data_IF_432483942879
#
_entry.id   IF_432483942879
#
_cell.length_a   1.000
_cell.length_b   1.000
_cell.length_c   1.000
_cell.angle_alpha   90.00
_cell.angle_beta   90.00
_cell.angle_gamma   90.00
#
_symmetry.space_group_name_H-M   'P 1'
#
loop_
_entity.id
_entity.type
_entity.pdbx_description
1 polymer ?
#
# COMPACT_ATOMS: atom_id res chain seq x y z
N UNK A 1 -15.67 4.69 -33.46
CA UNK A 1 -16.05 3.73 -32.38
C UNK A 1 -14.96 2.76 -32.81
N UNK A 2 -13.86 3.25 -32.19
CA UNK A 2 -12.81 1.94 -32.00
C UNK A 2 -12.94 0.75 -31.44
N UNK A 3 -13.33 -0.46 -31.79
CA UNK A 3 -13.43 -1.70 -30.69
C UNK A 3 -12.14 -1.99 -30.48
N UNK A 4 -11.66 -1.80 -29.18
CA UNK A 4 -10.54 -2.51 -29.05
C UNK A 4 -10.79 -3.62 -28.50
N UNK A 5 -10.15 -4.90 -28.88
CA UNK A 5 -10.64 -6.23 -29.28
C UNK A 5 -9.12 -6.28 -28.00
N UNK A 6 -9.81 -6.64 -26.46
CA UNK A 6 -8.81 -7.32 -25.72
C UNK A 6 -8.88 -8.84 -25.96
N UNK A 7 -7.66 -8.99 -26.57
CA UNK A 7 -7.27 -10.06 -26.56
C UNK A 7 -6.81 -11.25 -25.37
N UNK A 8 -7.70 -12.01 -25.48
CA UNK A 8 -7.72 -12.40 -23.99
C UNK A 8 -6.82 -13.79 -23.91
N UNK A 9 -6.26 -14.47 -22.94
CA UNK A 9 -5.56 -15.70 -23.53
C UNK A 9 -6.23 -16.72 -22.00
N UNK A 10 -5.72 -17.77 -22.19
CA UNK A 10 -6.28 -19.18 -21.98
C UNK A 10 -5.54 -19.30 -20.41
N UNK A 11 -5.57 -20.20 -19.65
CA UNK A 11 -4.59 -20.17 -18.23
C UNK A 11 -3.18 -21.70 -18.44
N UNK A 12 -2.27 -20.95 -18.05
CA UNK A 12 -0.74 -22.01 -18.46
C UNK A 12 -0.81 -23.82 -18.02
N UNK A 13 -2.33 -23.92 -17.26
CA UNK A 13 -2.14 -24.88 -16.39
C UNK A 13 -3.79 -25.54 -17.13
N UNK A 14 -3.73 -27.09 -17.82
CA UNK A 14 -4.97 -27.79 -18.05
C UNK A 14 -6.41 -27.72 -16.45
N UNK A 15 -7.51 -27.59 -16.84
CA UNK A 15 -8.36 -27.33 -18.12
C UNK A 15 -7.82 -25.59 -18.10
N UNK A 16 -7.42 -25.35 -19.62
CA UNK A 16 -6.56 -24.20 -20.22
C UNK A 16 -8.06 -22.92 -20.23
N UNK A 17 -9.18 -23.63 -20.38
CA UNK A 17 -10.65 -22.75 -20.53
C UNK A 17 -11.41 -22.68 -19.37
N UNK A 18 -10.73 -22.99 -18.33
CA UNK A 18 -11.68 -22.93 -16.86
C UNK A 18 -10.30 -22.33 -16.01
N UNK A 19 -11.14 -21.23 -14.83
CA UNK A 19 -10.92 -20.39 -13.83
C UNK A 19 -9.99 -21.12 -13.07
N UNK A 20 -8.45 -20.73 -12.32
CA UNK A 20 -7.82 -21.92 -11.83
C UNK A 20 -7.22 -21.24 -10.37
N UNK A 21 -7.32 -22.01 -9.23
CA UNK A 21 -7.09 -21.70 -8.21
C UNK A 21 -6.06 -20.83 -7.99
N UNK A 22 -5.91 -19.50 -6.86
CA UNK A 22 -5.13 -18.70 -7.22
C UNK A 22 -4.20 -18.87 -5.55
N UNK A 23 -2.70 -18.95 -5.71
CA UNK A 23 -2.12 -19.01 -4.29
C UNK A 23 -1.35 -17.88 -3.71
N UNK A 24 -1.09 -16.94 -4.99
CA UNK A 24 -0.62 -15.85 -4.70
C UNK A 24 -1.50 -15.30 -5.64
N UNK A 25 -1.31 -13.14 -5.48
CA UNK A 25 -1.93 -12.81 -6.30
C UNK A 25 -0.86 -11.45 -6.89
N UNK A 26 -1.14 -10.62 -8.03
CA UNK A 26 -0.23 -10.10 -8.36
C UNK A 26 0.18 -8.64 -7.02
N UNK A 27 0.91 -8.15 -6.60
CA UNK A 27 1.04 -7.14 -5.77
C UNK A 27 1.05 -7.36 -4.33
N UNK A 28 0.90 -8.61 -3.84
CA UNK A 28 0.28 -9.59 -2.79
C UNK A 28 1.67 -9.19 -1.34
N UNK A 29 1.76 -8.64 -0.54
CA UNK A 29 2.44 -8.64 0.66
C UNK A 29 3.42 -10.10 0.23
N UNK A 30 4.51 -10.21 0.29
CA UNK A 30 5.49 -11.50 0.63
C UNK A 30 6.78 -11.20 1.56
N UNK A 31 6.39 -11.86 2.61
CA UNK A 31 7.84 -11.74 3.79
C UNK A 31 8.55 -13.28 3.98
N UNK A 32 8.81 -14.45 3.04
CA UNK A 32 9.19 -15.59 3.45
C UNK A 32 10.63 -15.35 3.70
N UNK A 33 11.25 -14.42 2.74
CA UNK A 33 13.09 -14.36 3.03
C UNK A 33 13.10 -13.51 4.46
N UNK A 34 12.25 -12.69 4.53
CA UNK A 34 12.33 -11.39 5.69
C UNK A 34 12.92 -10.41 5.82
N UNK A 35 12.74 -10.11 4.13
CA UNK A 35 12.58 -8.37 3.72
C UNK A 35 11.13 -8.58 2.60
N UNK A 36 10.15 -8.13 3.29
CA UNK A 36 9.36 -8.01 2.59
C UNK A 36 9.51 -7.49 1.27
N UNK A 37 8.36 -7.64 0.25
CA UNK A 37 8.47 -7.26 -0.83
C UNK A 37 6.76 -7.47 -1.71
N UNK A 38 7.14 -7.25 -2.69
CA UNK A 38 5.41 -7.23 -3.45
C UNK A 38 5.46 -8.48 -4.26
N UNK A 39 4.65 -9.55 -4.66
CA UNK A 39 5.20 -10.34 -5.59
C UNK A 39 4.51 -10.25 -6.80
N UNK A 40 5.44 -10.47 -7.67
CA UNK A 40 5.46 -9.92 -9.06
C UNK A 40 5.10 -11.23 -9.90
N UNK A 41 3.78 -11.53 -10.11
CA UNK A 41 3.14 -12.84 -10.50
C UNK A 41 1.86 -12.76 -10.22
N UNK A 42 1.24 -14.18 -10.60
CA UNK A 42 0.49 -14.84 -9.97
C UNK A 42 0.65 -16.04 -9.80
N UNK A 43 0.41 -17.10 -8.72
CA UNK A 43 0.53 -18.45 -8.30
C UNK A 43 -0.75 -18.78 -8.74
N UNK A 44 -0.29 -19.80 -10.14
CA UNK A 44 -1.49 -20.41 -10.72
C UNK A 44 -1.53 -21.91 -9.77
N UNK A 45 -2.40 -22.38 -8.94
CA UNK A 45 -1.96 -23.59 -8.05
C UNK A 45 -2.30 -24.62 -9.08
N UNK A 46 -1.22 -25.81 -8.36
CA UNK A 46 -1.75 -27.01 -9.14
C UNK A 46 -2.06 -28.08 -7.98
N UNK A 47 -2.85 -29.39 -8.45
CA UNK A 47 -3.28 -30.31 -7.16
C UNK A 47 -1.80 -31.11 -7.27
N UNK A 48 -1.18 -31.49 -7.87
CA UNK A 48 -0.09 -32.30 -8.29
C UNK A 48 1.22 -31.53 -8.92
N UNK A 49 2.56 -32.66 -8.06
CA UNK A 49 3.39 -32.00 -8.98
C UNK A 49 3.77 -32.48 -10.14
N UNK A 50 4.71 -32.38 -11.30
CA UNK A 50 4.91 -32.77 -12.25
C UNK A 50 3.41 -32.12 -13.56
N UNK A 51 2.43 -31.56 -12.81
CA UNK A 51 1.64 -30.65 -13.58
C UNK A 51 2.08 -30.07 -14.88
N UNK A 52 1.53 -30.76 -16.27
CA UNK A 52 1.83 -30.11 -17.57
C UNK A 52 1.82 -28.62 -17.68
N UNK A 53 2.51 -27.85 -18.01
CA UNK A 53 2.47 -26.39 -18.50
C UNK A 53 2.33 -25.79 -20.11
N UNK A 54 1.60 -25.17 -20.35
CA UNK A 54 1.14 -24.77 -21.79
C UNK A 54 1.39 -23.36 -22.14
N UNK A 55 1.70 -22.74 -23.74
CA UNK A 55 1.99 -21.89 -23.57
C UNK A 55 0.41 -21.14 -23.78
N UNK A 56 0.50 -20.28 -23.41
CA UNK A 56 -0.41 -19.13 -23.40
C UNK A 56 -0.82 -18.39 -24.55
N UNK A 57 0.11 -18.30 -25.21
CA UNK A 57 0.11 -17.38 -26.11
C UNK A 57 1.33 -17.77 -27.26
N UNK A 58 1.20 -17.85 -28.64
CA UNK A 58 2.58 -18.23 -29.60
C UNK A 58 3.21 -17.22 -29.18
N UNK A 59 4.38 -17.89 -29.32
CA UNK A 59 5.89 -16.83 -28.82
C UNK A 59 7.09 -16.95 -29.98
N UNK A 60 8.23 -16.70 -29.52
CA UNK A 60 9.26 -17.08 -29.03
C UNK A 60 10.09 -17.45 -28.10
N UNK A 61 10.50 -17.89 -27.57
CA UNK A 61 11.47 -18.98 -26.23
C UNK A 61 12.84 -17.75 -26.32
N UNK A 62 12.83 -17.22 -25.45
CA UNK A 62 13.71 -15.81 -24.97
C UNK A 62 14.82 -16.00 -24.20
N UNK A 63 14.22 -16.79 -22.49
CA UNK A 63 15.30 -16.68 -21.99
C UNK A 63 14.65 -18.45 -21.29
N UNK A 64 15.78 -19.08 -20.63
CA UNK A 64 15.61 -20.43 -20.21
C UNK A 64 16.96 -21.06 -19.09
N UNK A 65 16.51 -20.24 -18.07
CA UNK A 65 17.16 -20.02 -16.37
C UNK A 65 16.68 -21.32 -15.88
N UNK A 66 18.09 -22.22 -15.83
CA UNK A 66 18.18 -23.43 -15.09
C UNK A 66 19.18 -23.47 -14.12
N UNK A 67 19.92 -22.16 -13.55
CA UNK A 67 20.72 -21.88 -12.60
C UNK A 67 19.78 -22.04 -11.06
N UNK A 68 20.68 -22.41 -10.07
CA UNK A 68 20.19 -23.05 -8.67
C UNK A 68 19.29 -24.04 -8.49
N UNK A 69 18.61 -24.20 -7.56
CA UNK A 69 17.65 -25.12 -7.34
C UNK A 69 16.93 -25.27 -8.59
N UNK A 70 16.24 -26.43 -8.83
CA UNK A 70 14.86 -26.27 -9.70
C UNK A 70 13.49 -25.74 -9.71
N UNK A 71 13.17 -25.40 -8.16
CA UNK A 71 12.25 -24.59 -8.07
C UNK A 71 12.52 -23.06 -8.35
N UNK A 72 13.49 -22.79 -8.89
CA UNK A 72 13.75 -21.23 -9.37
C UNK A 72 14.01 -21.32 -10.71
N UNK A 73 13.71 -22.67 -11.27
CA UNK A 73 14.07 -22.38 -12.60
C UNK A 73 12.82 -21.87 -13.86
N UNK A 74 13.26 -21.06 -14.95
CA UNK A 74 11.90 -20.06 -14.98
C UNK A 74 12.34 -20.22 -16.92
N UNK A 75 11.02 -20.02 -17.63
CA UNK A 75 11.24 -19.59 -19.00
C UNK A 75 10.35 -18.38 -19.34
N UNK A 76 11.27 -17.86 -20.27
CA UNK A 76 10.04 -16.74 -21.02
C UNK A 76 10.15 -16.67 -22.30
N UNK A 77 8.77 -16.59 -22.76
CA UNK A 77 8.35 -16.46 -24.22
C UNK A 77 7.70 -15.03 -24.65
N UNK A 78 8.84 -14.63 -25.29
CA UNK A 78 8.49 -13.40 -26.08
C UNK A 78 7.19 -13.55 -26.83
N UNK A 79 6.84 -12.32 -27.33
CA UNK A 79 5.61 -11.64 -27.94
C UNK A 79 6.16 -12.19 -29.64
N UNK A 80 7.59 -12.01 -30.00
CA UNK A 80 8.37 -11.84 -31.20
C UNK A 80 9.70 -11.96 -31.12
N UNK A 81 10.30 -12.46 -31.60
CA UNK A 81 12.02 -12.22 -32.03
C UNK A 81 12.64 -10.67 -32.64
N UNK A 82 12.97 -10.00 -31.33
CA UNK A 82 13.81 -8.97 -31.80
C UNK A 82 15.32 -9.10 -30.81
N UNK A 83 16.15 -8.33 -31.02
CA UNK A 83 16.83 -7.44 -30.32
C UNK A 83 16.56 -5.96 -29.41
N UNK A 84 15.23 -5.35 -29.76
CA UNK A 84 14.99 -4.50 -29.27
C UNK A 84 14.07 -4.74 -27.74
N UNK A 85 13.31 -4.17 -26.91
CA UNK A 85 12.61 -4.29 -25.98
C UNK A 85 11.03 -5.22 -26.82
N UNK A 86 10.97 -5.89 -25.86
CA UNK A 86 9.57 -7.01 -25.82
C UNK A 86 9.22 -7.50 -24.92
N UNK A 87 7.73 -7.46 -24.70
CA UNK A 87 6.87 -8.34 -23.54
C UNK A 87 6.96 -9.50 -23.39
N UNK A 88 6.91 -10.20 -23.15
CA UNK A 88 6.89 -11.84 -22.82
C UNK A 88 6.11 -12.13 -21.73
N UNK A 89 5.88 -13.76 -21.58
CA UNK A 89 5.37 -14.19 -20.89
C UNK A 89 6.38 -15.34 -20.03
N UNK A 90 6.40 -14.51 -18.42
CA UNK A 90 6.94 -15.48 -17.43
C UNK A 90 6.45 -17.11 -17.15
N UNK A 91 7.00 -17.88 -16.86
CA UNK A 91 6.91 -19.34 -16.73
C UNK A 91 7.97 -19.56 -15.72
N UNK A 92 7.85 -19.46 -14.32
CA UNK A 92 8.83 -20.08 -13.44
C UNK A 92 7.62 -21.71 -12.53
N UNK A 93 9.20 -21.86 -12.01
CA UNK A 93 9.19 -23.31 -10.76
C UNK A 93 8.46 -24.11 -12.14
N UNK A 94 8.95 -24.09 -13.56
CA UNK A 94 8.98 -25.35 -14.50
C UNK A 94 10.36 -26.08 -15.07
N UNK A 95 10.23 -27.39 -14.91
CA UNK A 95 11.71 -28.22 -15.22
C UNK A 95 11.28 -27.88 -17.29
N UNK A 96 12.12 -27.55 -18.21
CA UNK A 96 11.83 -26.99 -19.07
C UNK A 96 12.40 -27.90 -20.61
N UNK A 97 13.11 -28.83 -19.34
CA UNK A 97 13.98 -29.98 -20.06
C UNK A 97 13.24 -30.82 -20.98
N UNK A 98 12.27 -31.04 -20.86
CA UNK A 98 11.37 -32.12 -21.76
C UNK A 98 10.25 -31.11 -22.93
N UNK A 99 10.89 -29.86 -23.01
CA UNK A 99 10.40 -28.81 -24.05
C UNK A 99 11.54 -29.11 -25.03
N UNK A 100 11.73 -29.81 -25.66
CA UNK A 100 12.48 -29.91 -27.35
C UNK A 100 12.55 -28.23 -28.09
N UNK A 101 13.22 -27.74 -27.19
CA UNK A 101 13.20 -26.13 -27.85
C UNK A 101 14.11 -25.72 -27.76
N UNK A 102 15.10 -24.68 -28.35
CA UNK A 102 15.88 -23.89 -28.10
C UNK A 102 15.68 -22.41 -27.77
N UNK A 103 16.66 -21.62 -27.58
CA UNK A 103 16.25 -19.78 -27.88
C UNK A 103 16.56 -19.44 -28.84
N UNK A 104 15.27 -18.64 -29.27
CA UNK A 104 15.10 -18.53 -30.38
C UNK A 104 13.68 -19.07 -31.25
N UNK A 105 14.09 -20.51 -31.04
CA UNK A 105 12.56 -21.60 -31.50
C UNK A 105 10.95 -20.50 -31.47
N UNK A 106 10.10 -21.03 -31.86
CA UNK A 106 8.95 -20.63 -32.15
C UNK A 106 8.22 -21.28 -31.35
N UNK A 107 7.21 -21.22 -30.39
CA UNK A 107 6.20 -22.03 -29.28
C UNK A 107 4.97 -21.53 -29.95
N UNK A 108 3.92 -21.91 -30.07
CA UNK A 108 2.56 -22.36 -30.49
C UNK A 108 1.74 -21.58 -29.52
N UNK A 109 0.97 -21.23 -29.57
CA UNK A 109 -0.40 -21.20 -27.96
C UNK A 109 -0.86 -22.63 -27.81
N UNK A 110 -0.95 -23.09 -26.70
CA UNK A 110 -1.00 -24.06 -26.42
C UNK A 110 -0.10 -25.37 -26.20
N UNK A 111 0.86 -24.75 -26.95
CA UNK A 111 1.99 -26.14 -26.95
C UNK A 111 2.48 -26.41 -25.47
N UNK A 112 2.83 -27.23 -25.31
CA UNK A 112 3.41 -28.03 -24.03
C UNK A 112 5.36 -27.53 -24.21
N UNK A 113 5.39 -26.75 -23.16
CA UNK A 113 6.43 -26.15 -22.80
C UNK A 113 7.12 -26.52 -21.58
N UNK A 114 6.98 -27.69 -20.58
CA UNK A 114 7.43 -28.28 -19.69
C UNK A 114 6.71 -28.79 -18.64
N UNK A 115 7.22 -28.79 -17.39
CA UNK A 115 6.17 -29.39 -15.67
C UNK A 115 6.09 -29.01 -15.14
N UNK A 116 5.41 -28.52 -14.22
CA UNK A 116 6.14 -28.22 -12.65
C UNK A 116 6.97 -28.81 -11.83
N UNK A 117 7.91 -28.31 -11.26
CA UNK A 117 8.86 -28.89 -10.26
C UNK A 117 8.15 -28.82 -8.95
N UNK A 118 8.68 -29.91 -8.14
CA UNK A 118 8.37 -29.98 -6.72
C UNK A 118 8.69 -28.98 -5.94
N UNK A 119 7.57 -28.08 -5.16
CA UNK A 119 7.94 -26.95 -4.18
C UNK A 119 8.38 -27.43 -2.35
N UNK A 120 9.26 -26.82 -2.31
CA UNK A 120 9.35 -27.33 -0.57
C UNK A 120 8.35 -27.04 0.42
N UNK A 121 6.85 -26.65 0.12
CA UNK A 121 5.99 -26.47 0.70
C UNK A 121 4.99 -26.78 0.64
N UNK A 122 4.30 -27.98 1.02
CA UNK A 122 3.69 -29.41 0.83
C UNK A 122 2.33 -29.05 0.23
N UNK A 123 1.84 -29.39 -1.05
CA UNK A 123 0.63 -28.69 -0.84
C UNK A 123 0.23 -27.63 -1.66
N UNK A 124 1.78 -26.99 -1.32
CA UNK A 124 2.03 -25.39 -2.45
C UNK A 124 2.20 -25.52 -4.07
N UNK A 125 2.28 -26.50 -4.71
CA UNK A 125 2.79 -26.53 -6.16
C UNK A 125 2.06 -25.95 -6.77
N UNK A 126 2.80 -24.99 -7.70
CA UNK A 126 2.50 -23.81 -8.56
C UNK A 126 3.07 -23.23 -9.76
N UNK A 127 2.59 -22.65 -10.25
CA UNK A 127 3.24 -21.91 -11.33
C UNK A 127 2.95 -20.26 -11.34
N UNK A 128 4.28 -20.07 -10.80
CA UNK A 128 4.21 -18.53 -10.93
C UNK A 128 4.60 -17.72 -12.48
N UNK A 129 3.49 -16.81 -12.42
CA UNK A 129 3.17 -16.65 -14.06
C UNK A 129 3.54 -15.29 -13.80
N UNK A 130 3.99 -14.41 -14.80
CA UNK A 130 3.70 -13.21 -14.70
C UNK A 130 4.09 -12.92 -16.20
N UNK A 131 3.38 -11.29 -16.47
CA UNK A 131 3.66 -10.29 -18.11
C UNK A 131 5.34 -10.01 -17.78
N UNK A 132 6.27 -9.96 -18.20
CA UNK A 132 7.27 -9.11 -18.03
C UNK A 132 7.65 -8.27 -19.40
N UNK A 133 8.87 -7.66 -19.43
CA UNK A 133 10.22 -6.85 -20.29
C UNK A 133 11.03 -6.66 -20.06
N UNK A 134 11.71 -7.07 -21.04
CA UNK A 134 13.19 -6.79 -20.96
C UNK A 134 13.49 -6.29 -22.34
N UNK A 135 14.48 -6.26 -22.62
CA UNK A 135 15.71 -5.10 -23.62
C UNK A 135 16.38 -6.35 -24.27
N UNK A 136 16.44 -6.45 -25.47
CA UNK A 136 17.67 -7.02 -26.80
C UNK A 136 17.78 -8.14 -26.74
N UNK A 137 18.36 -9.35 -26.82
CA UNK A 137 18.68 -10.09 -27.16
C UNK A 137 19.34 -11.49 -26.06
N UNK A 138 20.08 -10.56 -24.66
CA UNK A 138 20.55 -11.29 -23.44
C UNK A 138 19.54 -11.26 -22.70
N UNK A 139 18.91 -12.14 -21.84
CA UNK A 139 17.27 -11.97 -20.68
C UNK A 139 18.16 -12.31 -19.58
N UNK A 140 17.93 -11.50 -18.76
CA UNK A 140 19.13 -12.14 -17.43
C UNK A 140 17.99 -11.88 -15.66
N UNK A 141 17.87 -12.62 -15.34
CA UNK A 141 17.01 -12.68 -14.08
C UNK A 141 17.68 -11.79 -13.51
N UNK A 142 16.67 -10.50 -12.90
CA UNK A 142 16.98 -9.14 -12.18
C UNK A 142 16.85 -7.99 -12.92
N UNK A 143 17.24 -8.13 -14.11
CA UNK A 143 16.86 -6.88 -15.38
C UNK A 143 15.49 -7.25 -15.95
N UNK A 144 14.69 -7.95 -15.41
CA UNK A 144 12.74 -7.78 -16.08
C UNK A 144 12.44 -6.75 -15.51
N UNK A 145 11.62 -6.36 -15.84
CA UNK A 145 10.39 -5.09 -15.10
C UNK A 145 8.96 -5.99 -15.62
N UNK A 146 8.49 -5.58 -14.25
CA UNK A 146 7.12 -6.65 -14.19
C UNK A 146 6.07 -5.37 -14.47
N UNK A 147 5.40 -5.82 -15.73
CA UNK A 147 4.81 -4.64 -16.35
C UNK A 147 3.06 -4.96 -16.55
N UNK A 148 2.17 -5.96 -16.12
CA UNK A 148 1.15 -6.44 -15.95
C UNK A 148 0.43 -7.32 -15.22
N UNK A 149 -0.33 -7.29 -14.51
CA UNK A 149 -1.26 -8.54 -13.88
C UNK A 149 -1.93 -9.64 -14.91
N UNK A 150 -1.10 -10.75 -14.88
CA UNK A 150 -1.55 -11.63 -15.94
C UNK A 150 -3.59 -11.43 -15.77
N UNK A 151 -4.14 -11.69 -14.46
CA UNK A 151 -5.43 -11.28 -14.47
C UNK A 151 -6.45 -10.49 -15.11
N UNK A 152 -5.87 -9.52 -15.80
CA UNK A 152 -6.48 -8.95 -16.60
C UNK A 152 -6.76 -9.30 -18.13
N UNK A 153 -5.44 -10.19 -18.45
CA UNK A 153 -6.33 -10.71 -19.85
C UNK A 153 -6.24 -12.30 -19.82
N UNK A 154 -6.19 -12.80 -18.65
CA UNK A 154 -6.45 -14.18 -18.87
C UNK A 154 -7.72 -14.32 -18.72
N UNK A 155 -8.70 -15.66 -19.97
CA UNK A 155 -10.16 -15.49 -20.08
C UNK A 155 -9.93 -17.11 -19.65
N UNK A 156 -11.20 -17.99 -19.18
CA UNK A 156 -12.30 -17.22 -18.31
C UNK A 156 -11.35 -16.71 -17.09
N UNK A 157 -11.95 -15.67 -15.97
CA UNK A 157 -11.98 -15.61 -15.09
C UNK A 157 -13.16 -15.63 -14.50
N UNK A 158 -13.88 -16.72 -13.75
CA UNK A 158 -15.11 -16.76 -12.91
C UNK A 158 -15.05 -16.58 -11.57
N UNK A 159 -14.17 -15.67 -10.96
CA UNK A 159 -14.68 -15.31 -9.53
C UNK A 159 -16.21 -14.61 -9.03
N UNK A 160 -16.85 -15.50 -8.46
CA UNK A 160 -18.25 -14.38 -7.57
C UNK A 160 -18.56 -14.28 -6.23
N UNK A 161 -17.06 -14.68 -5.80
CA UNK A 161 -16.56 -14.26 -4.15
C UNK A 161 -16.41 -12.74 -4.31
N UNK A 162 -16.44 -11.85 -3.03
CA UNK A 162 -16.46 -10.58 -3.05
C UNK A 162 -15.03 -9.95 -1.80
N UNK A 163 -13.93 -9.10 -2.07
CA UNK A 163 -13.32 -8.94 -0.77
C UNK A 163 -13.78 -9.03 -0.16
N UNK A 164 -13.51 -9.21 1.26
CA UNK A 164 -14.15 -9.62 2.66
C UNK A 164 -13.26 -8.36 3.39
N UNK A 165 -13.70 -7.23 4.28
CA UNK A 165 -13.46 -6.40 5.01
C UNK A 165 -13.43 -7.47 6.61
N UNK A 166 -12.36 -6.98 7.53
CA UNK A 166 -12.19 -7.34 8.63
C UNK A 166 -11.94 -6.29 10.08
N UNK A 167 -11.93 -6.75 11.06
CA UNK A 167 -11.64 -6.01 11.92
C UNK A 167 -10.06 -5.18 11.88
N UNK A 168 -9.71 -3.70 11.81
CA UNK A 168 -8.25 -3.86 11.78
C UNK A 168 -7.71 -3.56 13.40
N UNK A 169 -8.25 -3.15 13.99
CA UNK A 169 -7.95 -2.39 15.22
C UNK A 169 -8.94 -2.34 16.73
N UNK A 170 -8.99 -3.12 17.78
CA UNK A 170 -9.81 -2.63 19.06
C UNK A 170 -11.07 -3.38 18.86
N UNK A 171 -11.61 -3.73 17.68
CA UNK A 171 -12.47 -4.39 17.09
C UNK A 171 -13.20 -3.19 16.25
N UNK A 172 -12.33 -2.35 16.27
CA UNK A 172 -13.14 -1.50 15.30
C UNK A 172 -12.83 -1.85 13.52
N UNK A 173 -13.26 -1.59 12.41
CA UNK A 173 -13.33 -1.71 11.58
C UNK A 173 -12.05 -1.28 10.79
N UNK A 174 -11.94 -0.02 11.01
CA UNK A 174 -10.62 1.00 10.38
C UNK A 174 -9.62 1.34 11.59
N UNK A 175 -8.53 0.97 11.33
CA UNK A 175 -7.76 1.48 12.13
C UNK A 175 -7.25 3.03 11.35
N UNK A 176 -6.81 3.82 12.81
CA UNK A 176 -6.35 5.24 12.56
C UNK A 176 -5.01 5.91 13.43
N UNK A 177 -4.40 6.05 12.45
CA UNK A 177 -2.73 6.86 13.29
C UNK A 177 -2.45 8.02 12.71
N UNK A 178 -1.26 8.57 12.74
CA UNK A 178 -1.01 9.56 12.06
C UNK A 178 0.07 9.20 11.06
N UNK A 179 -0.44 9.94 10.23
CA UNK A 179 0.64 9.70 9.02
C UNK A 179 2.08 9.36 9.33
N UNK A 180 2.29 8.45 8.83
CA UNK A 180 3.83 7.98 8.80
C UNK A 180 4.10 7.30 9.92
N UNK A 181 3.59 7.05 10.73
CA UNK A 181 3.79 6.97 12.20
C UNK A 181 3.26 5.54 12.55
N UNK A 182 3.54 5.08 13.62
CA UNK A 182 2.70 4.10 14.41
C UNK A 182 1.64 4.55 15.70
N UNK A 183 1.51 6.20 15.61
CA UNK A 183 0.67 6.71 16.62
C UNK A 183 -0.37 6.48 16.75
N UNK A 184 -1.29 5.28 16.60
CA UNK A 184 -2.65 5.28 16.71
C UNK A 184 -3.72 6.14 17.50
N UNK A 185 -4.55 6.69 16.95
CA UNK A 185 -5.58 7.48 17.14
C UNK A 185 -6.86 6.83 17.45
N UNK A 186 -7.48 6.77 18.50
CA UNK A 186 -9.10 6.39 18.79
C UNK A 186 -10.03 7.15 17.49
N UNK A 187 -11.18 6.29 17.02
CA UNK A 187 -11.78 6.74 15.85
C UNK A 187 -12.50 7.83 15.96
N UNK A 188 -12.82 8.46 17.30
CA UNK A 188 -13.66 9.22 18.42
C UNK A 188 -13.07 11.23 18.69
N UNK A 189 -11.51 10.94 17.88
CA UNK A 189 -11.36 11.83 18.25
C UNK A 189 -9.47 12.02 16.93
N UNK A 190 -9.82 12.03 15.92
CA UNK A 190 -8.89 12.17 14.64
C UNK A 190 -8.49 13.63 14.28
N UNK A 191 -7.02 13.99 14.12
CA UNK A 191 -6.35 15.02 14.05
C UNK A 191 -5.29 15.38 13.10
N UNK A 192 -4.74 15.93 12.55
CA UNK A 192 -3.44 16.20 11.64
C UNK A 192 -4.07 15.50 10.32
N UNK A 193 -2.89 15.17 10.31
CA UNK A 193 -2.58 13.88 8.98
C UNK A 193 -2.82 12.54 9.51
N UNK A 194 -3.66 12.13 8.92
CA UNK A 194 -3.91 10.85 9.37
C UNK A 194 -4.22 9.88 8.62
N UNK A 195 -3.35 8.61 8.32
CA UNK A 195 -3.78 7.22 7.75
C UNK A 195 -4.61 6.70 8.33
N UNK A 196 -5.60 6.29 7.26
CA UNK A 196 -6.84 5.22 7.17
C UNK A 196 -6.58 3.47 6.80
N UNK A 197 -6.56 2.93 8.26
CA UNK A 197 -6.16 1.65 7.36
C UNK A 197 -7.23 0.72 7.56
N UNK A 198 -7.19 -0.25 6.85
CA UNK A 198 -8.42 -1.43 6.11
C UNK A 198 -7.96 -2.75 6.11
N UNK A 199 -8.19 -3.68 7.07
CA UNK A 199 -7.97 -4.96 7.02
C UNK A 199 -8.79 -5.77 5.56
N UNK A 200 -8.37 -6.05 4.74
CA UNK A 200 -9.37 -6.41 3.49
C UNK A 200 -8.44 -7.77 3.07
N UNK A 201 -8.94 -8.63 2.60
CA UNK A 201 -8.49 -9.90 1.84
C UNK A 201 -9.61 -10.14 0.91
N UNK A 202 -9.40 -11.35 -0.31
CA UNK A 202 -10.36 -11.51 -1.29
C UNK A 202 -9.65 -13.11 -1.34
N UNK A 203 -10.76 -13.69 -2.25
CA UNK A 203 -10.79 -15.23 -2.72
C UNK A 203 -11.27 -15.41 -3.64
N UNK A 204 -10.82 -16.78 -4.37
CA UNK A 204 -11.40 -16.77 -5.83
C UNK A 204 -12.93 -17.52 -5.39
N UNK A 205 -13.13 -18.15 -4.34
CA UNK A 205 -14.01 -19.15 -4.37
C UNK A 205 -13.50 -20.91 -4.96
N UNK A 206 -12.18 -20.72 -4.69
CA UNK A 206 -11.71 -22.10 -5.54
C UNK A 206 -10.80 -22.65 -4.25
N UNK A 207 -11.72 -23.75 -3.67
CA UNK A 207 -11.05 -24.16 -2.53
C UNK A 207 -9.67 -24.83 -2.47
N UNK A 208 -8.68 -24.70 -1.38
CA UNK A 208 -7.48 -25.25 -1.46
C UNK A 208 -6.96 -26.13 -0.44
N UNK A 209 -5.68 -26.70 -0.19
CA UNK A 209 -5.85 -27.35 0.76
C UNK A 209 -5.50 -27.31 1.88
N UNK A 210 -5.16 -25.70 1.80
CA UNK A 210 -4.90 -25.15 3.48
C UNK A 210 -5.79 -23.44 3.05
N UNK A 211 -6.91 -23.04 3.97
CA UNK A 211 -7.40 -22.15 3.75
C UNK A 211 -6.75 -21.08 3.99
N UNK A 212 -5.60 -20.91 5.10
CA UNK A 212 -4.73 -19.37 4.24
C UNK A 212 -4.46 -19.25 3.36
N UNK A 213 -4.07 -19.94 2.34
CA UNK A 213 -3.85 -19.46 1.28
C UNK A 213 -4.96 -19.39 0.20
N UNK A 214 -5.94 -19.59 0.66
CA UNK A 214 -7.36 -18.84 -0.44
C UNK A 214 -7.27 -17.35 -0.19
N UNK A 215 -6.62 -16.55 1.45
CA UNK A 215 -6.87 -15.48 1.37
C UNK A 215 -5.72 -14.91 0.40
N UNK A 216 -6.35 -13.93 -0.54
CA UNK A 216 -5.73 -13.14 -1.54
C UNK A 216 -5.61 -11.45 -0.90
N UNK A 217 -5.49 -10.97 -1.97
CA UNK A 217 -5.10 -9.43 -1.80
C UNK A 217 -6.48 -9.18 -3.01
N UNK A 218 -7.38 -8.01 -2.78
CA UNK A 218 -7.80 -7.23 -3.67
C UNK A 218 -7.43 -6.74 -4.60
N UNK A 219 -7.89 -7.05 -6.24
CA UNK A 219 -7.13 -6.08 -7.34
C UNK A 219 -7.59 -4.32 -7.03
N UNK A 220 -8.40 -3.62 -6.82
CA UNK A 220 -8.50 -2.13 -6.43
C UNK A 220 -8.99 -2.11 -5.03
N UNK A 221 -8.39 -1.03 -4.56
CA UNK A 221 -9.12 0.07 -3.43
C UNK A 221 -9.60 0.91 -3.84
N UNK A 222 -10.43 1.48 -3.63
CA UNK A 222 -10.43 2.83 -3.53
C UNK A 222 -11.36 3.33 -2.22
N UNK A 223 -11.75 4.51 -1.32
CA UNK A 223 -12.08 5.51 -0.58
C UNK A 223 -12.67 6.58 -1.02
N UNK A 224 -13.48 6.96 0.30
CA UNK A 224 -13.95 8.46 0.19
C UNK A 224 -14.75 8.60 1.66
N UNK A 225 -14.68 9.87 2.06
CA UNK A 225 -15.02 10.57 3.28
C UNK A 225 -16.31 10.99 3.20
N UNK A 226 -17.35 11.36 3.87
CA UNK A 226 -18.37 12.03 3.98
C UNK A 226 -18.73 12.38 5.02
N UNK A 227 -19.21 13.68 5.24
CA UNK A 227 -19.47 14.57 6.19
C UNK A 227 -19.60 16.29 6.22
N UNK A 228 -19.59 16.97 7.10
CA UNK A 228 -19.12 18.54 6.64
C UNK A 228 -18.90 18.66 5.36
N UNK A 229 -17.77 18.10 5.28
CA UNK A 229 -16.99 18.25 4.02
C UNK A 229 -16.63 16.97 2.98
N UNK A 230 -16.64 16.82 1.85
CA UNK A 230 -16.43 14.90 1.75
C UNK A 230 -15.17 14.91 0.82
N UNK A 231 -14.60 14.70 0.82
CA UNK A 231 -13.47 13.68 0.31
C UNK A 231 -13.82 12.77 -1.01
N UNK A 232 -13.87 13.03 -2.50
CA UNK A 232 -14.82 11.97 -3.04
C UNK A 232 -14.25 10.80 -3.71
N UNK A 233 -14.67 9.55 -4.10
CA UNK A 233 -14.15 8.82 -4.43
C UNK A 233 -12.61 8.60 -4.79
N UNK A 234 -11.93 8.06 -4.29
CA UNK A 234 -10.27 8.46 -4.41
C UNK A 234 -9.81 7.02 -5.00
N UNK A 235 -8.95 6.72 -5.77
CA UNK A 235 -8.42 5.77 -6.06
C UNK A 235 -7.41 5.17 -5.13
N UNK A 236 -7.09 4.33 -4.06
CA UNK A 236 -6.04 4.12 -3.16
C UNK A 236 -4.90 3.26 -3.87
N UNK A 237 -5.33 2.39 -4.58
CA UNK A 237 -4.35 0.88 -4.88
C UNK A 237 -5.21 0.32 -6.50
N UNK A 238 -4.28 0.13 -7.60
CA UNK A 238 -5.13 -0.63 -8.46
C UNK A 238 -3.40 -1.37 -9.08
N UNK A 239 -3.65 -3.11 -8.64
CA UNK A 239 -2.60 -4.36 -9.38
C UNK A 239 -2.57 -4.58 -10.50
N UNK A 240 -2.96 -3.66 -11.62
CA UNK A 240 -2.58 -4.49 -13.17
C UNK A 240 -1.61 -3.58 -13.55
N UNK A 241 -0.90 -2.80 -13.77
CA UNK A 241 0.35 -2.11 -14.50
C UNK A 241 1.88 -2.54 -13.95
N UNK A 242 2.73 -1.72 -13.84
CA UNK A 242 4.20 -1.66 -13.85
C UNK A 242 4.08 -2.25 -12.31
N UNK A 243 4.81 -3.19 -11.48
CA UNK A 243 5.06 -2.90 -10.29
C UNK A 243 6.93 -2.82 -9.67
N UNK A 244 6.83 -2.46 -9.29
CA UNK A 244 8.31 -1.52 -8.38
C UNK A 244 7.96 -2.85 -7.07
N UNK A 245 8.51 -3.66 -7.30
CA UNK A 245 8.17 -4.86 -6.28
C UNK A 245 9.17 -5.16 -4.75
N UNK A 246 9.78 -3.86 -4.96
CA UNK A 246 11.36 -4.12 -3.54
C UNK A 246 10.40 -2.37 -2.92
N UNK A 247 10.68 -1.34 -3.40
CA UNK A 247 10.32 -0.17 -2.73
C UNK A 247 8.97 0.20 -2.41
N UNK A 248 8.04 -0.08 -2.58
CA UNK A 248 6.88 0.33 -2.37
C UNK A 248 5.78 -0.22 -1.69
N UNK A 249 6.71 -1.39 -1.20
CA UNK A 249 5.95 -1.95 0.34
C UNK A 249 5.14 -1.87 0.99
N UNK A 250 5.89 -0.59 2.01
CA UNK A 250 5.57 0.63 3.14
C UNK A 250 4.28 0.94 2.51
N UNK A 251 4.51 2.19 1.63
CA UNK A 251 3.70 2.61 0.76
C UNK A 251 1.94 2.11 1.09
N UNK A 252 1.92 0.58 0.44
CA UNK A 252 0.54 -0.05 0.39
C UNK A 252 0.10 -0.44 1.86
N UNK A 253 1.08 -0.91 2.33
CA UNK A 253 0.68 -1.94 3.53
C UNK A 253 1.37 -1.56 5.01
N UNK A 254 0.64 -1.36 5.78
CA UNK A 254 0.77 -1.54 7.28
C UNK A 254 1.55 -2.61 7.63
N UNK A 255 2.44 -2.67 8.43
CA UNK A 255 3.88 -3.50 9.13
C UNK A 255 4.20 -3.39 10.03
N UNK A 256 3.27 -3.30 11.46
CA UNK A 256 4.30 -2.70 12.51
C UNK A 256 3.14 -3.65 14.09
N UNK A 257 3.72 -3.01 14.88
CA UNK A 257 3.15 -4.02 15.74
C UNK A 257 1.87 -4.12 16.58
N UNK A 258 0.79 -3.67 15.55
CA UNK A 258 -0.57 -3.08 15.72
C UNK A 258 -1.39 -4.18 14.41
N UNK A 259 -0.99 -3.17 13.52
CA UNK A 259 -1.38 -3.52 11.97
C UNK A 259 -0.26 -4.88 11.58
N UNK A 260 -0.51 -5.42 11.94
CA UNK A 260 0.80 -6.22 11.58
C UNK A 260 0.56 -7.30 9.95
N UNK A 261 1.14 -6.68 8.50
CA UNK A 261 1.00 -7.36 7.85
C UNK A 261 1.82 -8.50 7.59
N UNK A 262 1.20 -9.99 7.49
CA UNK A 262 2.18 -11.16 6.77
C UNK A 262 1.70 -11.73 5.78
N UNK A 263 2.29 -12.18 4.76
CA UNK A 263 2.11 -13.08 3.92
C UNK A 263 3.13 -14.24 3.09
N UNK A 264 2.79 -14.87 4.30
CA UNK A 264 3.65 -16.26 4.46
C UNK A 264 2.36 -17.73 4.40
N UNK A 265 3.67 -18.80 4.56
CA UNK A 265 2.45 -20.10 4.05
C UNK A 265 1.76 -20.12 5.25
N UNK A 266 1.89 -19.58 6.47
CA UNK A 266 1.51 -19.63 7.63
C UNK A 266 0.40 -19.16 8.49
N UNK A 267 0.46 -17.70 7.99
CA UNK A 267 -0.47 -16.22 7.76
C UNK A 267 -0.24 -15.55 6.64
N UNK A 268 -1.76 -14.86 6.51
CA UNK A 268 -1.90 -13.92 5.61
C UNK A 268 -2.90 -13.11 6.17
N UNK A 269 -2.45 -11.45 6.51
CA UNK A 269 -3.06 -10.62 7.01
C UNK A 269 -2.69 -9.55 6.28
N UNK A 270 -3.90 -8.47 5.92
CA UNK A 270 -3.45 -7.74 4.53
C UNK A 270 -3.86 -6.43 5.46
N UNK A 271 -3.13 -5.89 6.00
CA UNK A 271 -3.06 -4.20 6.71
C UNK A 271 -2.96 -2.96 5.35
N UNK A 272 -4.09 -2.76 4.29
CA UNK A 272 -3.94 -1.62 3.23
C UNK A 272 -3.86 -0.02 4.12
N UNK A 273 -2.87 1.13 3.63
CA UNK A 273 -2.96 2.28 4.56
C UNK A 273 -3.52 2.79 2.66
N UNK A 274 -5.04 3.19 2.58
CA UNK A 274 -6.18 3.64 1.95
C UNK A 274 -5.78 5.13 1.14
N UNK A 275 -5.29 5.75 2.43
CA UNK A 275 -5.13 6.71 2.58
C UNK A 275 -3.60 7.19 1.57
N UNK A 276 -2.43 6.62 1.14
CA UNK A 276 -1.52 6.47 0.45
C UNK A 276 -1.33 6.59 -1.01
N UNK A 277 -2.29 7.91 -1.41
CA UNK A 277 -2.21 8.06 -2.57
C UNK A 277 -2.18 9.42 -3.30
N UNK A 278 -2.27 9.70 -4.48
CA UNK A 278 -2.53 10.98 -4.94
C UNK A 278 -3.59 10.72 -6.01
N UNK A 279 -4.11 9.85 -5.87
CA UNK A 279 -6.00 9.34 -6.81
C UNK A 279 -4.92 8.77 -8.35
N UNK A 280 -3.80 8.57 -8.67
CA UNK A 280 -3.78 8.48 -10.12
C UNK A 280 -3.42 6.33 -10.41
N UNK A 281 -2.78 5.66 -10.49
CA UNK A 281 -2.99 4.39 -10.81
C UNK A 281 -1.70 3.53 -10.54
N UNK A 282 -0.64 4.76 -10.70
CA UNK A 282 0.71 4.26 -9.84
C UNK A 282 0.98 4.27 -8.61
N UNK A 283 1.44 3.44 -7.86
CA UNK A 283 2.02 3.04 -6.68
C UNK A 283 3.45 4.24 -7.09
N UNK A 284 3.95 5.04 -6.07
CA UNK A 284 5.26 5.53 -5.89
C UNK A 284 5.55 6.06 -4.24
N UNK A 285 7.11 5.97 -4.20
CA UNK A 285 7.08 6.32 -2.73
C UNK A 285 6.86 7.54 -2.27
N UNK A 286 6.62 9.26 -2.99
CA UNK A 286 5.89 10.10 -3.03
C UNK A 286 4.54 9.83 -2.25
N UNK A 287 3.64 8.76 -2.61
CA UNK A 287 2.70 8.56 -2.14
C UNK A 287 2.44 8.39 -0.73
N UNK A 288 3.57 7.98 -0.06
CA UNK A 288 3.48 8.21 1.52
C UNK A 288 3.32 8.96 1.90
N UNK A 289 3.36 10.30 1.90
CA UNK A 289 3.27 11.64 2.14
C UNK A 289 1.68 12.02 2.26
N UNK A 290 1.13 11.60 1.16
CA UNK A 290 -0.53 11.63 1.79
C UNK A 290 -1.33 11.39 2.96
N UNK A 291 -2.24 11.16 3.22
CA UNK A 291 -2.91 11.50 4.30
C UNK A 291 -4.13 11.58 4.35
N UNK A 292 -4.80 11.49 4.83
CA UNK A 292 -6.31 12.29 5.37
C UNK A 292 -6.42 13.67 6.27
N UNK A 293 -5.75 14.62 5.74
CA UNK A 293 -5.38 16.01 6.19
C UNK A 293 -6.79 16.56 7.00
N UNK A 294 -7.00 16.16 8.41
CA UNK A 294 -8.25 16.47 8.51
C UNK A 294 -8.25 17.59 9.47
N UNK A 295 -6.75 18.61 9.61
CA UNK A 295 -7.17 20.05 9.86
C UNK A 295 -7.74 20.98 8.73
N UNK A 296 -8.08 20.59 7.77
CA UNK A 296 -8.50 21.09 6.47
C UNK A 296 -10.26 21.13 6.58
N UNK A 297 -11.03 19.93 7.34
CA UNK A 297 -12.11 19.68 7.82
C UNK A 297 -12.74 20.64 9.23
N UNK A 298 -14.07 20.52 9.08
CA UNK A 298 -14.46 20.69 10.59
C UNK A 298 -15.08 20.20 11.15
N UNK A 299 -14.50 20.06 12.51
CA UNK A 299 -14.46 19.34 13.23
C UNK A 299 -15.84 18.35 13.70
N UNK A 300 -16.11 17.62 13.83
CA UNK A 300 -17.68 16.50 13.55
C UNK A 300 -17.86 15.30 13.38
N UNK A 301 -18.66 14.59 13.02
CA UNK A 301 -18.64 13.31 12.87
C UNK A 301 -18.66 13.46 11.00
N UNK A 302 -17.58 11.69 10.86
CA UNK A 302 -17.45 11.68 8.93
C UNK A 302 -17.35 10.16 8.99
N UNK A 303 -17.97 10.17 8.01
CA UNK A 303 -18.33 8.42 7.64
C UNK A 303 -17.24 8.31 6.66
N UNK A 304 -15.95 7.20 7.11
CA UNK A 304 -15.11 6.85 6.07
C UNK A 304 -15.44 5.52 5.72
N UNK A 305 -15.05 5.61 4.37
CA UNK A 305 -15.99 4.29 3.36
C UNK A 305 -15.03 3.75 2.61
N UNK A 306 -14.50 2.58 2.74
CA UNK A 306 -13.71 1.97 1.39
C UNK A 306 -14.64 0.70 0.99
N UNK A 307 -14.27 0.86 -0.32
CA UNK A 307 -14.72 -0.52 -1.62
C UNK A 307 -13.24 -0.98 -2.04
N UNK A 308 -13.44 -2.01 -1.79
CA UNK A 308 -12.41 -3.48 -2.80
C UNK A 308 -13.05 -3.73 -3.78
N UNK A 309 -12.20 -4.31 -4.74
CA UNK A 309 -12.92 -5.02 -6.00
C UNK A 309 -11.96 -6.08 -6.31
N UNK A 310 -11.85 -7.29 -6.72
CA UNK A 310 -11.71 -8.25 -7.09
C UNK A 310 -11.11 -8.06 -8.90
N UNK A 311 -10.34 -8.43 -9.33
CA UNK A 311 -10.24 -8.91 -10.87
C UNK A 311 -11.16 -9.24 -11.69
N UNK A 312 -12.30 -9.70 -11.42
CA UNK A 312 -13.73 -10.41 -12.14
C UNK A 312 -14.50 -9.03 -11.91
N UNK A 313 -14.66 -7.89 -11.00
CA UNK A 313 -15.29 -6.72 -10.78
C UNK A 313 -16.20 -7.31 -9.59
N UNK A 314 -16.12 -8.32 -8.80
CA UNK A 314 -17.05 -8.01 -7.53
C UNK A 314 -16.27 -7.03 -6.52
N UNK A 315 -17.36 -6.58 -5.96
CA UNK A 315 -16.60 -5.41 -4.90
C UNK A 315 -17.54 -5.85 -3.26
N UNK A 316 -16.76 -5.44 -2.61
CA UNK A 316 -16.97 -5.61 -1.07
C UNK A 316 -16.67 -3.78 -0.38
N UNK A 317 -17.43 -3.29 0.55
CA UNK A 317 -17.70 -2.46 0.68
C UNK A 317 -18.24 -1.97 2.53
N UNK A 318 -16.84 -1.47 2.81
CA UNK A 318 -17.74 -1.18 4.56
C UNK A 318 -17.37 0.24 4.81
N UNK A 319 -17.46 0.76 5.82
CA UNK A 319 -18.01 1.87 6.72
C UNK A 319 -17.80 2.14 7.88
N UNK A 320 -17.06 3.28 8.29
CA UNK A 320 -17.05 3.76 9.97
C UNK A 320 -17.37 5.18 10.26
N UNK A 321 -18.37 5.28 11.14
CA UNK A 321 -18.23 6.78 11.40
C UNK A 321 -16.92 7.14 12.57
N UNK A 322 -16.83 8.42 12.36
CA UNK A 322 -15.78 8.62 12.88
C UNK A 322 -15.99 10.06 13.57
N UNK A 323 -14.69 10.28 14.15
CA UNK A 323 -15.09 12.20 14.96
C UNK A 323 -13.54 12.74 14.35
N UNK A 324 -13.59 14.23 13.87
CA UNK A 324 -12.63 15.00 13.45
C UNK A 324 -12.68 15.66 14.36
N UNK A 325 -11.56 15.95 15.46
CA UNK A 325 -11.39 16.82 16.82
C UNK A 325 -10.31 17.73 16.40
N UNK A 326 -10.41 19.02 15.80
CA UNK A 326 -8.68 19.16 15.97
C UNK A 326 -8.21 20.62 16.98
N UNK A 327 -9.03 19.90 18.02
CA UNK A 327 -9.20 20.45 19.06
C UNK A 327 -8.04 20.01 20.24
N UNK A 328 -6.76 21.19 19.62
CA UNK A 328 -5.79 20.43 20.33
C UNK A 328 -4.48 21.24 20.08
N UNK A 329 -4.62 22.49 20.60
CA UNK A 329 -3.59 23.66 20.01
C UNK A 329 -3.26 23.75 18.76
N UNK A 330 -4.65 24.05 17.87
CA UNK A 330 -4.07 24.55 16.91
C UNK A 330 -3.24 25.88 17.11
N UNK A 331 -1.95 26.05 17.34
CA UNK A 331 -1.78 27.32 16.62
C UNK A 331 -2.11 27.76 15.92
N UNK A 332 -3.37 28.74 16.03
CA UNK A 332 -3.94 29.68 15.22
C UNK A 332 -2.99 30.28 14.92
N UNK A 333 -2.41 30.15 13.67
CA UNK A 333 -1.96 31.19 13.16
C UNK A 333 -3.15 32.16 12.85
N UNK A 334 -3.69 32.53 13.50
CA UNK A 334 -4.37 33.66 13.75
C UNK A 334 -3.64 34.89 12.60
N UNK A 335 -4.39 35.10 11.76
CA UNK A 335 -3.72 36.58 11.37
C UNK A 335 -4.41 37.15 12.64
N UNK A 336 -3.91 37.75 13.58
CA UNK A 336 -4.09 38.07 14.43
C UNK A 336 -2.96 39.32 13.95
N UNK A 337 -3.30 40.80 13.61
CA UNK A 337 -3.24 41.35 13.48
C UNK A 337 -1.84 41.73 14.34
N UNK A 338 -0.44 41.50 14.13
CA UNK A 338 0.81 41.43 14.56
C UNK A 338 1.14 42.16 15.51
N UNK A 339 0.15 43.19 16.14
CA UNK A 339 0.31 44.41 16.87
C UNK A 339 0.92 44.86 18.51
N UNK A 340 0.23 43.64 18.82
CA UNK A 340 -0.17 43.55 20.79
C UNK A 340 0.37 43.36 21.73
N UNK A 341 1.40 42.28 20.80
CA UNK A 341 2.87 41.61 21.64
C UNK A 341 3.80 41.67 21.13
N UNK A 342 4.83 41.71 21.25
CA UNK A 342 6.01 41.32 20.52
C UNK A 342 7.06 40.71 21.60
N UNK A 343 7.55 39.78 21.61
CA UNK A 343 8.91 39.74 22.45
C UNK A 343 10.23 39.42 21.69
N UNK A 344 11.26 39.73 22.49
CA UNK A 344 12.55 39.62 21.44
C UNK A 344 13.63 39.85 23.01
N UNK A 345 15.11 38.80 22.90
CA UNK A 345 14.85 37.65 21.67
C UNK A 345 14.57 36.99 21.87
N UNK A 346 14.08 36.28 21.04
CA UNK A 346 13.90 34.33 21.61
C UNK A 346 14.23 33.54 20.05
N UNK A 347 15.02 32.77 20.42
CA UNK A 347 15.53 32.39 22.00
C UNK A 347 16.67 33.60 22.69
N UNK A 348 16.16 33.82 23.89
CA UNK A 348 16.89 34.56 24.96
C UNK A 348 18.15 33.58 25.56
N UNK A 349 18.84 34.66 25.91
CA UNK A 349 20.33 34.08 26.46
C UNK A 349 19.76 34.32 28.11
N UNK A 350 18.57 34.55 28.73
CA UNK A 350 17.87 34.67 29.96
C UNK A 350 17.28 35.96 30.42
N UNK A 351 17.48 37.09 29.58
CA UNK A 351 17.09 38.51 29.36
C UNK A 351 15.61 38.55 28.13
N UNK A 352 14.79 38.46 28.50
CA UNK A 352 13.38 38.86 27.55
C UNK A 352 12.38 40.12 27.62
N UNK A 353 12.36 40.66 27.09
CA UNK A 353 11.83 41.70 26.36
C UNK A 353 10.34 41.63 26.07
N UNK A 354 9.04 42.17 27.04
CA UNK A 354 7.39 41.40 26.16
C UNK A 354 7.33 43.06 25.90
N UNK A 355 7.20 43.26 24.54
CA UNK A 355 6.22 45.05 24.26
C UNK A 355 4.63 44.48 24.52
N UNK A 356 3.83 44.74 25.63
CA UNK A 356 2.54 44.78 25.05
C UNK A 356 2.00 45.48 26.58
N UNK A 357 0.37 46.43 25.99
CA UNK A 357 0.42 47.33 27.63
C UNK A 357 -0.90 46.24 28.33
N UNK A 358 -0.96 44.86 28.01
CA UNK A 358 -1.90 44.01 28.58
C UNK A 358 -1.00 43.16 29.91
N UNK A 359 -1.98 42.69 30.65
CA UNK A 359 -1.22 41.77 31.79
C UNK A 359 -0.91 40.54 31.07
N UNK A 360 0.51 39.96 31.29
CA UNK A 360 0.43 38.46 30.71
C UNK A 360 1.30 37.74 32.24
N UNK A 361 0.72 36.37 31.93
CA UNK A 361 1.38 35.19 32.84
C UNK A 361 2.26 34.56 31.78
N UNK A 362 3.58 34.31 32.77
CA UNK A 362 4.66 33.30 32.14
C UNK A 362 4.59 31.84 32.48
N UNK A 363 4.54 31.18 32.31
CA UNK A 363 4.41 29.91 32.72
C UNK A 363 5.43 28.63 32.27
N UNK A 364 6.20 27.96 33.08
CA UNK A 364 7.02 27.10 32.55
C UNK A 364 6.54 25.27 32.14
N UNK A 365 7.15 24.54 31.38
CA UNK A 365 6.78 24.05 30.55
C UNK A 365 5.75 22.80 31.68
N UNK A 366 6.00 22.92 33.63
CA UNK A 366 4.95 21.92 33.77
C UNK A 366 3.76 23.14 34.61
N UNK A 367 3.60 23.86 34.02
CA UNK A 367 2.28 24.64 34.35
C UNK A 367 2.29 25.89 35.15
N UNK A 368 3.56 26.11 36.06
CA UNK A 368 3.68 26.74 36.62
C UNK A 368 4.11 28.29 36.59
N UNK A 369 3.29 29.18 37.08
CA UNK A 369 3.77 30.55 36.69
C UNK A 369 5.03 30.54 37.17
N UNK A 370 6.44 30.97 36.18
CA UNK A 370 7.61 31.84 36.26
C UNK A 370 7.55 33.53 36.89
N UNK A 371 6.36 33.73 36.16
CA UNK A 371 6.86 35.21 35.95
C UNK A 371 5.15 35.79 35.87
N UNK A 372 4.27 37.02 36.02
CA UNK A 372 3.33 37.89 35.30
C UNK A 372 3.24 39.45 35.71
N UNK A 373 2.76 40.00 34.87
CA UNK A 373 2.68 41.83 34.96
C UNK A 373 2.56 41.70 32.76
N UNK A 374 2.14 43.26 33.68
CA UNK A 374 1.99 44.12 32.65
C UNK A 374 3.68 43.78 31.44
N UNK A 375 3.44 44.48 30.03
CA UNK A 375 5.03 44.31 29.43
C UNK A 375 6.51 44.82 29.78
N UNK A 376 7.18 44.59 29.91
CA UNK A 376 8.49 45.00 30.39
C UNK A 376 9.24 43.74 30.30
N UNK A 377 10.65 43.84 31.02
CA UNK A 377 11.65 42.85 31.13
C UNK A 377 11.56 41.83 31.94
N UNK A 378 11.78 40.76 31.23
CA UNK A 378 12.01 39.40 32.64
C UNK A 378 12.84 38.64 31.93
N UNK A 379 13.47 37.82 33.86
CA UNK A 379 14.86 37.45 33.37
C UNK A 379 14.01 36.06 34.01
N UNK A 380 14.44 34.92 33.04
CA UNK A 380 14.14 33.60 33.28
C UNK A 380 15.76 33.01 33.42
N UNK A 381 14.97 31.87 33.93
CA UNK A 381 16.51 30.97 33.92
C UNK A 381 16.25 30.05 32.93
N UNK A 382 17.43 28.86 32.03
CA UNK A 382 17.01 28.06 31.03
C UNK A 382 16.35 27.21 30.77
N UNK A 383 15.28 27.61 30.16
CA UNK A 383 14.28 26.69 30.09
C UNK A 383 13.02 26.44 28.65
N UNK A 384 11.98 25.85 28.86
CA UNK A 384 10.67 26.35 28.13
C UNK A 384 9.71 27.06 28.57
N UNK A 385 9.20 28.29 28.32
CA UNK A 385 8.28 29.18 28.86
C UNK A 385 6.89 28.87 27.44
N UNK A 386 5.85 29.56 28.52
CA UNK A 386 4.69 30.07 27.05
C UNK A 386 4.47 31.56 27.74
N UNK A 387 4.27 32.60 27.33
CA UNK A 387 3.47 33.60 27.47
C UNK A 387 2.18 33.68 27.11
N UNK A 388 1.41 33.59 28.10
CA UNK A 388 0.04 33.76 28.22
C UNK A 388 -0.79 34.59 28.33
N UNK A 389 -1.68 35.46 27.72
CA UNK A 389 -2.30 36.11 27.78
C UNK A 389 -4.16 36.01 27.65
N UNK A 390 -4.48 36.68 28.74
CA UNK A 390 -6.14 36.34 29.12
C UNK A 390 -6.75 37.10 28.46
N UNK A 391 -7.98 37.22 27.67
CA UNK A 391 -8.85 38.45 27.24
C UNK A 391 -10.08 37.74 27.26
N UNK A 392 -11.37 37.70 27.91
CA UNK A 392 -12.33 37.24 28.43
C UNK A 392 -12.42 36.10 28.01
N UNK A 393 -13.14 35.39 26.88
CA UNK A 393 -13.15 34.28 26.58
C UNK A 393 -11.99 33.59 25.80
N UNK A 394 -11.10 34.29 25.73
CA UNK A 394 -9.89 33.81 25.13
C UNK A 394 -8.60 33.42 25.40
N UNK A 395 -7.83 32.94 25.13
CA UNK A 395 -6.45 32.31 25.35
C UNK A 395 -5.50 32.45 24.73
N UNK A 396 -4.52 33.47 24.36
CA UNK A 396 -3.37 33.43 23.63
C UNK A 396 -2.01 33.07 24.54
N UNK A 397 -1.17 32.62 23.77
CA UNK A 397 0.00 32.10 23.86
C UNK A 397 0.94 31.98 22.87
N UNK A 398 2.61 32.46 23.12
CA UNK A 398 3.42 32.37 22.63
C UNK A 398 4.75 31.50 23.39
N UNK A 399 5.40 30.86 22.76
CA UNK A 399 6.49 30.13 23.33
C UNK A 399 8.11 30.50 23.55
N UNK A 400 8.32 30.64 24.30
CA UNK A 400 9.42 31.30 24.69
C UNK A 400 10.80 30.07 24.98
N UNK A 401 12.19 30.32 24.07
CA UNK A 401 12.91 29.53 24.68
C UNK A 401 14.35 30.43 25.01
N UNK A 402 14.65 30.32 26.33
CA UNK A 402 15.93 30.62 27.09
C UNK A 402 17.18 29.38 27.13
N UNK A 403 18.11 29.97 26.10
CA UNK A 403 19.19 28.86 26.13
C UNK A 403 20.70 29.49 27.58
N UNK A 404 21.33 28.85 27.55
CA UNK A 404 22.24 29.21 28.64
C UNK A 404 23.64 29.83 27.79
#
# INVERSE_FOLDING_TARGET
MIILFIVTTGWPLAPVDSTQPLGNNWGEYQNYGGSPYLHPGVDVMADTVHRPVYAVQSGVVKAWLTISGDYHWRLAIADYQTNDSVEAWLYAHIDPYQFHKNIGDTVAEGELIGYLVWWPVAGFDHLHFARIKDEGSVWQYGDWAFIKNPLTIMAPYDDTTKPVFENSYNNDRFAFCQNNTSNYMPPQSLYGGVDIIAKIYDDTGLPLSNPVWERLIPYKIEYEIHGAQNVPVTLSFIFHGILDYTNNVDVIYKDDGVCNTEGDYGSREYYFIVTNTDGDSLVESTDAVHAWETDDFPDGDYWVIVTAFDAAGNSGRDSMLVTVANVGVREHEAQVESYWMTMSPNPSSGLIVIETERMVKIIDASGRVAASGSGGSYVLAPGVYFVVLEEDDSVFSRKIIVVR
#
